data_IF_984827868705
#
_entry.id   IF_984827868705
#
_cell.length_a   1.000
_cell.length_b   1.000
_cell.length_c   1.000
_cell.angle_alpha   90.00
_cell.angle_beta   90.00
_cell.angle_gamma   90.00
#
_symmetry.space_group_name_H-M   'P 1'
#
loop_
_entity.id
_entity.type
_entity.pdbx_description
1 polymer ?
#
# COMPACT_ATOMS: atom_id res chain seq x y z
N UNK A 1 13.08 -6.01 17.58
CA UNK A 1 12.01 -6.80 18.63
C UNK A 1 10.63 -5.55 19.36
N UNK A 2 11.51 -4.82 19.92
CA UNK A 2 10.81 -4.42 20.63
C UNK A 2 9.89 -3.29 20.02
N UNK A 3 10.54 -2.28 19.37
CA UNK A 3 9.88 -1.40 18.31
C UNK A 3 8.92 -1.73 17.94
N UNK A 4 8.96 -2.89 17.18
CA UNK A 4 8.17 -4.04 16.10
C UNK A 4 6.66 -3.95 17.25
N UNK A 5 6.92 -4.39 18.02
CA UNK A 5 5.54 -4.76 19.00
C UNK A 5 5.49 -3.60 19.82
N UNK A 6 5.89 -2.65 20.01
CA UNK A 6 5.07 -1.14 20.07
C UNK A 6 4.48 -0.33 19.05
N UNK A 7 5.34 -0.20 17.71
CA UNK A 7 4.08 0.54 16.93
C UNK A 7 3.08 -0.86 16.38
N UNK A 8 3.16 -1.98 16.49
CA UNK A 8 1.56 -3.01 16.72
C UNK A 8 0.63 -2.21 17.65
N UNK A 9 1.42 -2.27 18.95
CA UNK A 9 0.17 -1.94 19.95
C UNK A 9 -0.56 -0.68 19.38
N UNK A 10 0.69 0.27 19.39
CA UNK A 10 -0.15 1.99 19.10
C UNK A 10 -1.29 1.83 18.05
N UNK A 11 -1.00 0.58 16.94
CA UNK A 11 -1.03 0.69 15.84
C UNK A 11 -3.30 0.16 16.02
N UNK A 12 -3.11 -0.89 17.15
CA UNK A 12 -4.16 -1.43 17.41
C UNK A 12 -4.88 -0.39 18.36
N UNK A 13 -4.53 0.50 19.36
CA UNK A 13 -4.91 1.78 19.88
C UNK A 13 -5.62 2.31 18.92
N UNK A 14 -5.02 3.05 17.93
CA UNK A 14 -5.25 3.79 16.88
C UNK A 14 -6.89 3.32 16.02
N UNK A 15 -6.38 2.07 15.73
CA UNK A 15 -7.39 1.29 15.29
C UNK A 15 -8.84 1.57 15.73
N UNK A 16 -8.72 1.31 17.00
CA UNK A 16 -9.26 0.72 18.28
C UNK A 16 -10.01 2.69 18.88
N UNK A 17 -9.58 3.59 18.62
CA UNK A 17 -10.15 4.82 18.71
C UNK A 17 -11.03 5.05 17.17
N UNK A 18 -10.68 5.00 16.28
CA UNK A 18 -10.99 5.14 15.12
C UNK A 18 -12.72 4.17 14.67
N UNK A 19 -12.70 3.10 15.10
CA UNK A 19 -13.79 2.83 15.03
C UNK A 19 -14.72 3.09 16.36
N UNK A 20 -14.05 3.66 17.59
CA UNK A 20 -15.02 4.19 18.94
C UNK A 20 -16.56 4.95 18.67
N UNK A 21 -16.65 5.86 17.59
CA UNK A 21 -17.21 6.30 17.00
C UNK A 21 -18.60 5.77 16.73
N UNK A 22 -18.34 4.72 15.98
CA UNK A 22 -19.44 3.72 15.95
C UNK A 22 -20.21 3.32 17.12
N UNK A 23 -19.28 2.94 18.68
CA UNK A 23 -19.50 2.06 19.21
C UNK A 23 -20.44 3.38 19.98
N UNK A 24 -20.15 4.66 19.92
CA UNK A 24 -20.57 6.08 20.42
C UNK A 24 -22.30 6.27 20.34
N UNK A 25 -22.03 5.98 18.56
CA UNK A 25 -23.58 6.04 18.21
C UNK A 25 -24.13 5.05 18.55
N UNK A 26 -24.21 3.94 18.69
CA UNK A 26 -24.80 2.51 19.31
C UNK A 26 -25.57 2.39 20.63
N UNK A 27 -24.22 3.18 21.38
CA UNK A 27 -25.01 3.44 22.71
C UNK A 27 -25.52 5.05 23.08
N UNK A 28 -25.64 5.60 22.08
CA UNK A 28 -25.97 7.52 22.16
C UNK A 28 -25.61 7.93 22.89
N UNK A 29 -24.09 8.45 22.78
CA UNK A 29 -23.29 9.13 23.74
C UNK A 29 -22.70 10.47 22.83
N UNK A 30 -23.75 11.29 22.55
CA UNK A 30 -23.70 12.08 21.19
C UNK A 30 -22.24 12.84 21.93
N UNK A 31 -22.08 13.49 23.04
CA UNK A 31 -21.09 14.14 23.34
C UNK A 31 -19.56 13.67 23.13
N UNK A 32 -19.38 11.84 23.06
CA UNK A 32 -18.22 11.15 23.35
C UNK A 32 -18.01 10.70 21.69
N UNK A 33 -19.35 10.81 20.99
CA UNK A 33 -19.41 10.84 19.56
C UNK A 33 -18.79 12.27 18.51
N UNK A 34 -19.09 13.07 19.37
CA UNK A 34 -18.80 14.42 18.56
C UNK A 34 -17.24 14.60 18.98
N UNK A 35 -16.83 14.36 20.50
CA UNK A 35 -14.99 14.49 20.09
C UNK A 35 -14.49 13.33 19.66
N UNK A 36 -15.17 12.16 19.48
CA UNK A 36 -14.22 11.33 18.68
C UNK A 36 -13.83 11.65 17.32
N UNK A 37 -15.23 12.32 16.95
CA UNK A 37 -15.09 12.90 15.11
C UNK A 37 -14.79 13.34 14.84
N UNK A 38 -13.89 14.72 16.18
CA UNK A 38 -12.51 15.28 15.90
C UNK A 38 -11.55 14.85 15.91
N UNK A 39 -11.23 13.40 16.55
CA UNK A 39 -10.19 12.97 16.76
C UNK A 39 -9.68 11.93 15.41
N UNK A 40 -10.86 11.80 14.72
CA UNK A 40 -10.99 10.65 13.45
C UNK A 40 -9.63 11.06 12.42
N UNK A 41 -9.41 12.34 12.15
CA UNK A 41 -8.48 12.62 10.90
C UNK A 41 -7.02 12.55 11.98
N UNK A 42 -6.97 12.86 12.99
CA UNK A 42 -5.26 12.62 13.77
C UNK A 42 -5.36 11.11 13.99
N UNK A 43 -6.00 10.45 14.16
CA UNK A 43 -6.32 8.57 14.40
C UNK A 43 -5.39 7.86 12.92
N UNK A 44 -6.52 8.44 12.15
CA UNK A 44 -6.22 7.96 10.81
C UNK A 44 -4.96 8.59 10.09
N UNK A 45 -3.86 9.38 10.29
CA UNK A 45 -2.67 9.74 9.95
C UNK A 45 -2.04 9.14 10.23
N UNK A 46 -2.00 8.53 12.30
CA UNK A 46 -1.30 8.05 13.05
C UNK A 46 -1.57 6.52 12.43
N UNK A 47 -2.60 6.11 12.29
CA UNK A 47 -2.32 4.60 11.71
C UNK A 47 -1.98 4.40 10.60
N UNK A 48 -2.39 5.12 9.61
CA UNK A 48 -1.56 4.84 8.27
C UNK A 48 0.19 4.58 8.96
N UNK A 49 0.54 6.10 9.34
CA UNK A 49 2.10 6.16 9.68
C UNK A 49 2.49 4.84 10.37
N UNK A 50 1.47 4.65 11.82
CA UNK A 50 2.21 3.48 12.10
C UNK A 50 2.37 2.14 11.64
N UNK A 51 1.23 2.22 10.36
CA UNK A 51 1.25 0.86 9.81
C UNK A 51 2.27 0.52 8.75
N UNK A 52 2.84 1.70 7.72
CA UNK A 52 3.98 2.01 7.41
C UNK A 52 5.31 1.65 8.04
N UNK A 53 5.15 2.23 9.00
CA UNK A 53 6.59 2.02 10.01
C UNK A 53 6.42 0.54 10.84
N UNK A 54 5.74 -0.15 10.66
CA UNK A 54 5.47 -1.52 11.25
C UNK A 54 6.09 -2.54 10.06
N UNK A 55 5.46 -2.12 8.63
CA UNK A 55 5.88 -2.71 7.40
C UNK A 55 7.30 -2.52 7.33
N UNK A 56 8.04 -1.43 7.44
CA UNK A 56 9.55 -1.20 7.67
C UNK A 56 10.32 -1.80 8.71
N UNK A 57 9.65 -1.91 9.69
CA UNK A 57 10.30 -2.79 11.07
C UNK A 57 10.35 -4.03 10.60
N UNK A 58 9.45 -4.89 9.99
CA UNK A 58 9.27 -6.02 9.54
C UNK A 58 10.46 -6.08 8.53
N UNK A 59 10.38 -5.13 7.23
CA UNK A 59 11.82 -5.45 6.64
C UNK A 59 13.31 -5.15 6.68
N UNK A 60 13.27 -4.78 8.35
CA UNK A 60 14.23 -4.62 8.87
C UNK A 60 14.50 -6.12 9.58
N UNK A 61 13.90 -6.75 10.35
CA UNK A 61 14.00 -8.30 10.42
C UNK A 61 14.65 -9.47 9.65
N UNK A 62 14.49 -8.52 8.14
CA UNK A 62 14.93 -9.46 7.49
C UNK A 62 16.64 -9.41 6.63
N UNK A 63 16.73 -8.20 7.64
CA UNK A 63 18.49 -7.90 7.21
C UNK A 63 19.24 -9.10 8.35
N UNK A 64 18.59 -9.39 9.43
CA UNK A 64 19.13 -10.35 10.48
C UNK A 64 19.16 -11.89 10.07
N UNK A 65 18.16 -12.05 8.77
CA UNK A 65 17.74 -13.69 8.22
C UNK A 65 18.94 -13.54 6.91
N UNK A 66 20.10 -12.66 6.39
CA UNK A 66 20.76 -12.62 5.54
C UNK A 66 21.05 -14.20 4.97
N UNK A 67 21.55 -14.92 5.48
CA UNK A 67 21.83 -16.86 5.11
C UNK A 67 20.70 -17.40 4.61
N UNK A 68 19.11 -17.04 4.94
CA UNK A 68 17.93 -17.36 4.41
C UNK A 68 17.03 -17.16 3.35
N UNK A 69 18.14 -16.03 2.59
CA UNK A 69 17.11 -15.29 1.61
C UNK A 69 17.99 -15.05 0.80
N UNK A 70 17.41 -15.43 -0.46
CA UNK A 70 18.53 -15.49 -1.72
C UNK A 70 18.91 -14.28 -1.98
N UNK A 71 20.04 -14.31 -2.49
CA UNK A 71 20.82 -12.51 -2.37
C UNK A 71 20.09 -11.56 -3.60
N UNK A 72 19.21 -11.96 -4.38
CA UNK A 72 18.52 -11.34 -5.48
C UNK A 72 16.96 -10.39 -4.76
N UNK A 73 16.95 -11.11 -3.40
CA UNK A 73 15.87 -10.52 -2.64
C UNK A 73 16.27 -9.30 -1.48
N UNK A 74 17.77 -10.07 -1.13
CA UNK A 74 18.17 -9.32 0.10
C UNK A 74 19.37 -8.23 -0.23
N UNK A 75 19.07 -6.94 0.38
CA UNK A 75 19.66 -5.69 0.25
C UNK A 75 19.36 -5.42 2.28
N UNK A 76 20.61 -4.36 1.90
CA UNK A 76 20.64 -3.36 3.32
C UNK A 76 19.66 -2.64 3.39
N UNK A 77 18.77 -2.19 2.05
CA UNK A 77 18.31 -1.43 1.72
C UNK A 77 16.30 -1.84 1.93
N UNK A 78 16.37 -3.44 2.11
CA UNK A 78 15.49 -4.27 2.76
C UNK A 78 14.20 -2.97 2.93
N UNK A 79 14.51 -2.57 4.34
CA UNK A 79 13.35 -1.95 5.24
C UNK A 79 12.71 -0.48 4.41
N UNK A 80 13.52 -0.20 3.56
CA UNK A 80 12.95 0.74 2.49
C UNK A 80 12.04 0.67 1.35
N UNK A 81 12.98 -0.52 0.72
CA UNK A 81 11.89 -1.25 -0.13
C UNK A 81 10.60 -1.35 0.45
N UNK A 82 10.64 -2.37 1.17
CA UNK A 82 9.17 -3.02 2.60
C UNK A 82 8.42 -1.68 3.16
N UNK A 83 8.64 -0.34 3.43
CA UNK A 83 8.37 0.98 3.53
C UNK A 83 7.43 1.54 2.14
N UNK A 84 8.67 1.47 0.95
CA UNK A 84 7.46 2.27 -0.51
C UNK A 84 6.84 1.34 -1.08
N UNK A 85 7.34 -0.42 -0.62
CA UNK A 85 6.22 -1.52 -1.11
C UNK A 85 4.93 -1.15 -0.63
N UNK A 86 4.60 -0.91 0.98
CA UNK A 86 3.26 -0.85 1.51
C UNK A 86 2.42 0.59 0.95
N UNK A 87 3.13 1.52 0.45
CA UNK A 87 2.28 2.72 0.23
C UNK A 87 1.75 2.26 -1.22
N UNK A 88 2.40 1.62 -1.96
CA UNK A 88 1.68 1.36 -3.80
C UNK A 88 0.58 0.55 -3.38
N UNK A 89 1.13 -0.82 -2.66
CA UNK A 89 -0.20 -1.73 -2.15
C UNK A 89 -0.76 -1.03 -1.37
N UNK A 90 -1.00 -0.21 -0.52
CA UNK A 90 -2.32 0.71 0.46
C UNK A 90 -3.25 0.92 -0.61
N UNK A 91 -2.41 2.12 -1.40
CA UNK A 91 -2.82 2.65 -2.35
C UNK A 91 -3.97 1.75 -3.65
N UNK A 92 -3.19 0.55 -3.93
CA UNK A 92 -3.78 -0.82 -4.67
C UNK A 92 -4.80 -1.07 -4.01
N UNK A 93 -5.10 -1.18 -2.64
CA UNK A 93 -5.76 -2.32 -2.07
C UNK A 93 -7.10 -1.09 -1.70
N UNK A 94 -7.10 -0.03 -1.91
CA UNK A 94 -7.78 0.91 -1.59
C UNK A 94 -8.44 1.21 -2.77
N UNK A 95 -8.01 1.11 -3.90
CA UNK A 95 -8.66 1.46 -5.64
C UNK A 95 -9.48 0.30 -5.60
N UNK A 96 -8.75 -1.58 -5.38
CA UNK A 96 -9.83 -2.37 -5.56
C UNK A 96 -10.61 -2.68 -4.41
N UNK A 97 -10.91 -2.39 -3.31
CA UNK A 97 -11.97 -2.00 -2.16
C UNK A 97 -13.06 -1.57 -2.79
N UNK A 98 -12.47 0.11 -2.85
CA UNK A 98 -13.23 1.04 -2.80
C UNK A 98 -14.16 0.63 -4.46
N UNK A 99 -13.80 0.57 -5.18
CA UNK A 99 -13.83 -0.34 -6.44
C UNK A 99 -15.06 -1.11 -6.32
N UNK A 100 -14.78 -2.43 -5.65
CA UNK A 100 -15.89 -3.23 -5.35
C UNK A 100 -16.73 -3.19 -4.19
N UNK A 101 -16.66 -2.24 -3.49
CA UNK A 101 -17.81 -1.89 -2.59
C UNK A 101 -18.73 -1.26 -3.55
N UNK A 102 -17.77 0.18 -4.44
CA UNK A 102 -18.83 0.77 -4.97
C UNK A 102 -19.59 -0.08 -6.01
N UNK A 103 -19.76 -1.42 -6.92
CA UNK A 103 -20.30 -1.77 -7.05
C UNK A 103 -21.01 -2.97 -6.60
N UNK A 104 -21.46 -3.39 -4.97
CA UNK A 104 -21.95 -3.87 -4.26
C UNK A 104 -22.55 -3.15 -3.48
N UNK A 105 -22.21 -1.95 -3.52
CA UNK A 105 -23.33 -1.19 -2.49
C UNK A 105 -24.10 0.14 -3.51
N UNK A 106 -23.84 -0.12 -5.42
CA UNK A 106 -23.46 0.88 -6.04
C UNK A 106 -25.42 1.79 -5.64
N UNK A 107 -26.76 0.44 -5.88
CA UNK A 107 -27.94 0.91 -4.96
C UNK A 107 -28.19 1.55 -4.15
N UNK A 108 -27.38 1.65 -3.09
CA UNK A 108 -27.36 2.62 -2.08
C UNK A 108 -26.74 3.96 -2.23
N UNK A 109 -25.95 4.41 -3.41
CA UNK A 109 -24.81 5.56 -3.54
C UNK A 109 -25.48 6.43 -4.37
N UNK A 110 -26.07 7.90 -3.46
CA UNK A 110 -26.61 8.89 -4.71
C UNK A 110 -25.82 9.04 -5.78
N UNK A 111 -26.53 9.46 -6.60
CA UNK A 111 -25.87 9.37 -8.57
C UNK A 111 -24.79 10.36 -8.11
N UNK A 112 -24.84 11.79 -7.39
CA UNK A 112 -23.90 12.48 -7.25
C UNK A 112 -22.72 12.03 -6.93
N UNK A 113 -22.67 10.98 -6.16
CA UNK A 113 -21.20 10.93 -5.83
C UNK A 113 -20.47 9.90 -6.31
N UNK A 114 -21.13 9.36 -7.49
CA UNK A 114 -20.19 8.22 -8.12
C UNK A 114 -19.31 9.44 -9.19
N UNK A 115 -19.18 10.66 -9.31
CA UNK A 115 -18.39 11.11 -10.35
C UNK A 115 -16.88 11.79 -8.97
N UNK A 116 -17.50 11.94 -7.81
CA UNK A 116 -16.21 11.98 -6.70
C UNK A 116 -15.79 10.98 -6.69
N UNK A 117 -16.75 9.98 -6.68
CA UNK A 117 -15.56 8.39 -6.50
C UNK A 117 -14.66 8.38 -7.47
N UNK A 118 -14.44 8.56 -8.85
CA UNK A 118 -14.20 8.30 -9.80
C UNK A 118 -12.95 9.12 -10.11
N UNK A 119 -12.88 10.81 -9.35
CA UNK A 119 -11.97 11.48 -9.06
C UNK A 119 -10.77 10.98 -8.10
N UNK A 120 -10.96 10.71 -7.36
CA UNK A 120 -10.10 10.15 -6.10
C UNK A 120 -9.55 8.45 -6.66
N UNK A 121 -10.48 7.93 -7.61
CA UNK A 121 -10.23 6.53 -7.84
C UNK A 121 -8.74 7.33 -8.65
N UNK A 122 -8.71 7.84 -9.52
CA UNK A 122 -7.48 8.75 -10.68
C UNK A 122 -6.51 9.55 -9.88
N UNK A 123 -6.65 9.73 -8.82
CA UNK A 123 -5.72 10.77 -7.53
C UNK A 123 -5.36 9.65 -7.34
N UNK A 124 -5.70 7.97 -6.53
CA UNK A 124 -5.07 7.17 -6.40
C UNK A 124 -4.13 6.46 -6.80
N UNK A 125 -4.79 6.08 -8.08
CA UNK A 125 -3.86 5.88 -9.21
C UNK A 125 -2.53 6.48 -9.86
N UNK A 126 -2.35 7.98 -9.98
CA UNK A 126 -1.10 8.47 -9.50
C UNK A 126 -0.85 8.60 -8.86
N UNK A 127 -0.85 8.63 -7.68
CA UNK A 127 -0.02 8.07 -6.57
C UNK A 127 0.97 6.78 -6.19
N UNK A 128 -0.33 5.88 -6.81
CA UNK A 128 0.27 4.39 -7.08
C UNK A 128 1.71 4.10 -8.35
N UNK A 129 1.13 4.87 -9.47
CA UNK A 129 1.80 4.62 -10.43
C UNK A 129 3.09 5.40 -10.38
N UNK A 130 3.40 6.55 -9.11
CA UNK A 130 4.75 7.67 -8.84
C UNK A 130 5.05 6.44 -8.17
N UNK A 131 5.02 5.97 -7.10
CA UNK A 131 4.97 5.48 -5.49
C UNK A 131 5.73 3.84 -6.37
N UNK A 132 5.26 2.95 -7.06
CA UNK A 132 5.95 2.08 -8.10
C UNK A 132 6.98 2.01 -9.21
N UNK A 133 6.89 3.24 -9.77
CA UNK A 133 8.21 3.53 -10.58
C UNK A 133 9.32 3.89 -9.61
N UNK A 134 9.47 4.78 -8.30
CA UNK A 134 10.34 5.02 -7.70
C UNK A 134 10.93 3.49 -6.61
N UNK A 135 9.74 2.60 -6.50
CA UNK A 135 10.06 1.29 -5.97
C UNK A 135 10.85 0.79 -7.03
N UNK A 136 10.30 0.41 -8.01
CA UNK A 136 11.23 0.11 -9.57
C UNK A 136 12.74 0.33 -9.88
N UNK A 137 13.14 1.83 -9.80
CA UNK A 137 14.54 2.62 -10.21
C UNK A 137 15.00 2.28 -8.79
N UNK A 138 14.34 2.31 -7.36
CA UNK A 138 15.27 1.40 -6.22
C UNK A 138 15.67 0.14 -6.62
N UNK A 139 14.79 -0.90 -6.84
CA UNK A 139 14.99 -2.12 -7.03
C UNK A 139 16.66 -2.38 -8.43
N UNK A 140 16.25 -1.74 -9.35
CA UNK A 140 17.13 -1.48 -10.15
C UNK A 140 18.89 -1.27 -9.82
N UNK A 141 18.36 -0.12 -9.39
CA UNK A 141 19.76 0.32 -8.63
C UNK A 141 20.64 -0.59 -7.77
N UNK A 142 19.80 -0.79 -6.92
CA UNK A 142 20.37 -2.27 -5.97
C UNK A 142 20.49 -2.87 -6.93
N UNK A 143 20.07 -3.47 -7.70
CA UNK A 143 20.70 -4.74 -8.68
C UNK A 143 21.83 -4.60 -9.39
N UNK A 144 22.13 -3.55 -9.83
CA UNK A 144 23.36 -2.70 -10.16
C UNK A 144 24.49 -2.41 -9.24
N UNK A 145 23.92 -2.02 -8.19
CA UNK A 145 24.53 -1.78 -6.82
C UNK A 145 25.49 -3.25 -6.37
N UNK A 146 24.61 -3.99 -6.27
CA UNK A 146 24.88 -5.40 -5.69
C UNK A 146 25.66 -6.52 -6.46
N UNK A 147 25.86 -5.96 -8.23
CA UNK A 147 26.74 -6.74 -9.30
C UNK A 147 26.06 -8.16 -9.11
N UNK A 148 25.06 -8.15 -8.87
CA UNK A 148 24.30 -9.59 -9.41
C UNK A 148 23.74 -10.44 -10.55
N UNK A 149 24.40 -9.66 -11.74
CA UNK A 149 24.07 -10.14 -12.87
C UNK A 149 24.42 -11.59 -13.20
N UNK A 150 25.41 -12.53 -12.61
CA UNK A 150 25.32 -13.79 -12.49
C UNK A 150 24.35 -14.33 -11.86
N UNK A 151 23.30 -14.06 -11.56
CA UNK A 151 22.33 -14.62 -10.67
C UNK A 151 20.84 -14.61 -11.89
N UNK A 152 21.03 -13.58 -12.77
CA UNK A 152 19.87 -13.99 -13.38
C UNK A 152 19.45 -15.16 -14.43
N UNK A 153 20.38 -16.01 -14.99
CA UNK A 153 20.35 -16.60 -15.93
C UNK A 153 20.44 -17.85 -14.85
N UNK A 154 19.49 -17.60 -13.41
CA UNK A 154 19.21 -18.84 -12.76
C UNK A 154 17.70 -18.97 -12.53
N UNK A 155 16.89 -19.66 -12.34
CA UNK A 155 15.47 -19.88 -12.37
C UNK A 155 14.92 -19.18 -10.86
N UNK A 156 15.85 -18.77 -10.18
CA UNK A 156 16.07 -17.85 -9.43
C UNK A 156 15.66 -16.14 -9.93
N UNK A 157 16.62 -16.11 -10.80
CA UNK A 157 16.84 -14.87 -11.57
C UNK A 157 15.42 -14.58 -12.64
N UNK A 158 14.67 -15.50 -13.38
CA UNK A 158 13.50 -15.43 -14.27
C UNK A 158 12.37 -14.95 -13.26
N UNK A 159 12.51 -15.47 -11.72
CA UNK A 159 11.32 -15.25 -10.94
C UNK A 159 11.45 -13.89 -10.70
N UNK A 160 12.53 -13.43 -10.04
CA UNK A 160 13.02 -12.18 -10.03
C UNK A 160 12.65 -11.09 -11.04
N UNK A 161 12.54 -11.63 -12.49
CA UNK A 161 12.53 -10.68 -13.31
C UNK A 161 11.04 -10.31 -14.02
N UNK A 162 10.13 -11.74 -13.65
CA UNK A 162 8.56 -11.80 -13.42
C UNK A 162 8.17 -10.72 -12.03
N UNK A 163 8.92 -11.03 -11.01
CA UNK A 163 8.06 -9.46 -10.24
C UNK A 163 8.43 -8.43 -10.35
N UNK A 164 9.61 -8.30 -10.64
CA UNK A 164 9.87 -7.14 -10.77
C UNK A 164 9.56 -6.13 -12.34
N UNK A 165 8.94 -6.52 -13.29
CA UNK A 165 8.85 -6.22 -14.49
C UNK A 165 7.36 -6.70 -14.76
N UNK A 166 6.84 -7.96 -13.85
CA UNK A 166 5.31 -8.23 -14.12
C UNK A 166 4.57 -7.61 -13.35
N UNK A 167 4.83 -7.70 -11.82
CA UNK A 167 4.01 -7.19 -10.82
C UNK A 167 4.58 -6.01 -10.00
N UNK A 168 5.64 -5.19 -10.63
CA UNK A 168 6.13 -3.59 -10.49
C UNK A 168 5.81 -2.73 -11.85
N UNK A 169 6.80 -3.28 -12.55
CA UNK A 169 6.86 -2.08 -13.91
C UNK A 169 5.72 -2.24 -14.86
N UNK A 170 4.97 -3.27 -14.46
CA UNK A 170 3.66 -3.67 -15.90
C UNK A 170 2.23 -2.62 -15.00
N UNK A 171 2.45 -3.10 -13.64
CA UNK A 171 1.14 -2.19 -12.95
C UNK A 171 1.33 -0.92 -13.07
N UNK A 172 2.92 -0.48 -12.78
CA UNK A 172 2.77 1.63 -12.82
C UNK A 172 2.59 2.00 -13.97
N UNK A 173 3.08 1.25 -15.10
CA UNK A 173 2.37 1.64 -16.72
C UNK A 173 0.86 1.88 -16.72
N UNK A 174 0.51 0.22 -16.37
CA UNK A 174 -1.40 0.50 -16.53
C UNK A 174 -1.83 1.40 -15.59
N UNK A 175 -1.81 1.91 -14.56
CA UNK A 175 -1.94 2.83 -13.53
C UNK A 175 -1.33 4.14 -14.00
N UNK A 176 -0.52 4.63 -14.67
CA UNK A 176 -0.12 5.62 -15.11
C UNK A 176 -0.88 6.03 -16.50
N UNK A 177 -1.13 5.24 -17.57
CA UNK A 177 -2.33 4.70 -18.74
C UNK A 177 -3.08 5.38 -18.44
N UNK A 178 -3.78 4.64 -17.31
CA UNK A 178 -5.41 4.44 -16.67
C UNK A 178 -5.77 5.97 -16.36
N UNK A 179 -4.67 6.75 -15.60
CA UNK A 179 -4.74 8.02 -15.63
C UNK A 179 -4.54 8.98 -16.46
N UNK A 180 -3.64 8.40 -17.27
CA UNK A 180 -4.04 9.60 -18.36
C UNK A 180 -5.03 9.68 -19.07
N UNK A 181 -5.42 8.32 -19.34
CA UNK A 181 -6.77 8.21 -20.51
C UNK A 181 -8.23 7.69 -19.99
N UNK A 182 -7.84 8.38 -18.23
CA UNK A 182 -9.08 8.46 -17.61
C UNK A 182 -10.21 7.08 -17.84
N UNK A 183 -9.76 5.81 -17.91
CA UNK A 183 -9.58 4.40 -17.75
C UNK A 183 -9.79 3.71 -16.62
N UNK A 184 -10.68 3.91 -15.94
CA UNK A 184 -10.98 2.85 -14.64
C UNK A 184 -10.58 1.38 -14.84
N UNK A 185 -11.46 0.84 -16.12
CA UNK A 185 -10.90 -0.42 -15.99
C UNK A 185 -9.59 -1.04 -16.04
N UNK A 186 -8.43 0.00 -17.14
CA UNK A 186 -7.04 -0.57 -16.55
C UNK A 186 -6.70 -0.20 -15.32
N UNK A 187 -7.41 0.78 -14.62
CA UNK A 187 -6.71 1.09 -13.13
C UNK A 187 -7.03 -0.34 -12.15
N UNK A 188 -8.18 -0.63 -12.66
CA UNK A 188 -9.00 -1.79 -11.42
C UNK A 188 -7.99 -3.02 -11.85
N UNK A 189 -7.79 -3.42 -12.99
CA UNK A 189 -6.53 -4.34 -13.66
C UNK A 189 -5.31 -4.52 -12.65
N UNK A 190 -4.59 -2.77 -12.66
CA UNK A 190 -3.33 -2.68 -12.27
C UNK A 190 -3.59 -2.65 -10.94
N UNK A 191 -4.62 -1.97 -10.02
CA UNK A 191 -4.71 -2.71 -8.34
C UNK A 191 -4.59 -4.24 -8.46
N UNK A 192 -5.28 -4.54 -9.27
CA UNK A 192 -5.22 -6.45 -9.08
C UNK A 192 -3.72 -6.81 -8.98
N UNK A 193 -3.17 -6.23 -10.00
CA UNK A 193 -1.39 -6.84 -10.43
C UNK A 193 -0.55 -6.48 -9.06
N UNK A 194 -1.27 -5.39 -8.79
CA UNK A 194 0.06 -4.49 -7.92
C UNK A 194 -0.25 -5.26 -6.20
#
# INVERSE_FOLDING_TARGET
LFLICWHFALYMVAAFIEFSPVIAEWLNLEKARRFLKNLTLATVILGVTLSLLHQSGLGALFLMAKPKIHPLWWSQFTPVLFFVSSIYAGLSMIIFEGTLSHRVFSHMIPPKHHHSFDDIVFGLAKGAAITMFVYYVFKALLFIHDKQWGLINTAWGYWYLVEVIGFVLIPAFMFAFGYRHRSLNIIRIAAIMA
#
